data_IF_673927473667
#
_entry.id   IF_673927473667
#
_cell.length_a   1.000
_cell.length_b   1.000
_cell.length_c   1.000
_cell.angle_alpha   90.00
_cell.angle_beta   90.00
_cell.angle_gamma   90.00
#
_symmetry.space_group_name_H-M   'P 1'
#
loop_
_entity.id
_entity.type
_entity.pdbx_description
1 polymer ?
#
# COMPACT_ATOMS: atom_id res chain seq x y z
N UNK A 1 16.05 -4.62 1.37
CA UNK A 1 14.24 -4.73 1.67
C UNK A 1 13.86 -3.57 2.77
N UNK A 2 13.54 -2.18 2.35
CA UNK A 2 12.72 -1.34 3.28
C UNK A 2 11.75 -1.54 4.17
N UNK A 3 11.48 -1.57 5.26
CA UNK A 3 10.21 -1.90 5.63
C UNK A 3 9.97 -0.61 6.56
N UNK A 4 8.28 -0.03 6.24
CA UNK A 4 7.84 1.00 6.60
C UNK A 4 6.50 0.18 7.89
N UNK A 5 6.77 0.62 9.11
CA UNK A 5 6.25 -0.13 10.56
C UNK A 5 5.40 1.49 10.49
N UNK A 6 4.24 1.55 11.02
CA UNK A 6 3.46 2.54 10.92
C UNK A 6 2.37 2.16 12.35
N UNK A 7 2.09 3.21 13.37
CA UNK A 7 1.02 2.99 14.20
C UNK A 7 -0.29 3.14 13.41
N UNK A 8 -1.46 2.13 14.02
CA UNK A 8 -2.64 1.90 14.11
C UNK A 8 -3.69 2.84 14.00
N UNK A 9 -3.19 3.43 15.21
CA UNK A 9 -4.57 4.58 15.11
C UNK A 9 -5.54 4.38 15.34
N UNK A 10 -7.04 5.49 16.00
CA UNK A 10 -7.85 4.95 15.83
C UNK A 10 -8.73 5.57 14.42
N UNK A 11 -8.31 5.61 13.64
CA UNK A 11 -8.82 6.25 12.43
C UNK A 11 -7.82 4.88 10.91
N UNK A 12 -7.75 3.96 11.22
CA UNK A 12 -6.99 2.90 10.60
C UNK A 12 -8.10 2.85 9.28
N UNK A 13 -9.23 2.55 9.90
CA UNK A 13 -10.29 2.40 8.86
C UNK A 13 -10.10 3.29 7.71
N UNK A 14 -10.20 4.78 8.07
CA UNK A 14 -9.98 5.75 7.25
C UNK A 14 -9.13 5.97 6.65
N UNK A 15 -7.22 5.52 7.12
CA UNK A 15 -6.13 5.59 6.38
C UNK A 15 -6.29 4.21 5.54
N UNK A 16 -6.91 3.40 5.76
CA UNK A 16 -7.27 1.99 4.87
C UNK A 16 -7.93 2.40 3.70
N UNK A 17 -9.09 3.09 3.59
CA UNK A 17 -9.96 3.90 2.61
C UNK A 17 -9.01 4.59 1.87
N UNK A 18 -8.46 5.80 2.31
CA UNK A 18 -8.03 6.77 1.81
C UNK A 18 -6.22 6.08 0.56
N UNK A 19 -5.55 4.84 1.73
CA UNK A 19 -4.72 4.23 0.69
C UNK A 19 -5.56 3.36 -0.41
N UNK A 20 -6.25 2.97 -0.06
CA UNK A 20 -6.99 2.14 -1.07
C UNK A 20 -7.48 2.74 -2.15
N UNK A 21 -7.90 4.12 -1.66
CA UNK A 21 -8.20 5.21 -3.24
C UNK A 21 -7.63 5.23 -4.33
N UNK A 22 -6.24 5.82 -3.59
CA UNK A 22 -5.00 5.99 -3.88
C UNK A 22 -4.19 5.12 -4.69
N UNK A 23 -4.43 3.69 -4.25
CA UNK A 23 -4.21 2.49 -5.01
C UNK A 23 -5.32 2.27 -6.35
N UNK A 24 -6.35 2.45 -6.03
CA UNK A 24 -7.21 2.08 -7.05
C UNK A 24 -7.11 3.37 -8.43
N UNK A 25 -6.90 4.80 -7.93
CA UNK A 25 -6.32 5.74 -8.69
C UNK A 25 -5.12 5.15 -9.92
N UNK A 26 -4.21 4.96 -9.24
CA UNK A 26 -2.95 3.99 -9.62
C UNK A 26 -3.03 3.22 -10.95
N UNK A 27 -4.06 2.06 -10.45
CA UNK A 27 -4.16 1.11 -11.14
C UNK A 27 -5.00 1.53 -12.44
N UNK A 28 -5.72 2.41 -12.85
CA UNK A 28 -6.69 3.52 -13.68
C UNK A 28 -5.62 3.89 -14.25
N UNK A 29 -4.96 4.88 -13.83
CA UNK A 29 -3.63 5.44 -14.76
C UNK A 29 -2.61 4.92 -14.78
N UNK A 30 -2.64 3.40 -14.55
CA UNK A 30 -1.23 2.72 -15.39
C UNK A 30 -1.38 2.39 -16.90
N UNK A 31 -0.77 2.72 -17.62
CA UNK A 31 -0.90 2.38 -18.90
C UNK A 31 0.00 1.23 -19.41
N UNK A 32 0.76 0.49 -18.23
CA UNK A 32 2.18 -0.88 -18.80
C UNK A 32 1.53 -1.90 -18.79
N UNK A 33 2.19 -3.12 -19.07
CA UNK A 33 2.14 -4.55 -19.19
C UNK A 33 1.77 -5.44 -18.74
N UNK A 34 1.55 -4.76 -17.12
CA UNK A 34 1.50 -5.51 -15.63
C UNK A 34 -0.11 -5.73 -14.93
N UNK A 35 -0.17 -6.40 -15.04
CA UNK A 35 -1.76 -6.59 -14.72
C UNK A 35 -2.05 -6.08 -13.38
N UNK A 36 -2.28 -5.16 -13.24
CA UNK A 36 -2.96 -4.64 -12.18
C UNK A 36 -3.93 -4.94 -10.95
N UNK A 37 -4.66 -6.10 -11.99
CA UNK A 37 -6.24 -6.26 -11.40
C UNK A 37 -5.21 -8.03 -10.69
N UNK A 38 -4.20 -8.35 -10.85
CA UNK A 38 -3.46 -9.49 -9.93
C UNK A 38 -3.49 -8.92 -8.27
N UNK A 39 -3.16 -9.46 -7.31
CA UNK A 39 -2.84 -9.04 -6.17
C UNK A 39 -1.62 -8.21 -6.01
N UNK A 40 -1.00 -6.72 -6.08
CA UNK A 40 0.18 -6.16 -6.24
C UNK A 40 0.59 -6.04 -4.68
N UNK A 41 -0.27 -6.12 -3.14
CA UNK A 41 0.38 -6.07 -2.32
C UNK A 41 -0.48 -7.00 -1.33
N UNK A 42 0.16 -7.05 0.11
CA UNK A 42 -0.73 -7.25 1.31
C UNK A 42 -0.14 -6.13 1.81
N UNK A 43 -1.37 -6.25 3.00
CA UNK A 43 -0.87 -5.50 4.41
C UNK A 43 -1.16 -6.52 5.71
N UNK A 44 -0.51 -6.11 6.47
CA UNK A 44 -0.30 -6.66 7.52
C UNK A 44 -0.69 -6.32 9.08
N UNK A 45 -1.34 -6.81 9.72
CA UNK A 45 -1.69 -5.84 11.01
C UNK A 45 -1.19 -6.53 12.44
N UNK A 46 -0.39 -5.71 13.13
CA UNK A 46 0.61 -6.00 14.17
C UNK A 46 -0.08 -5.88 15.43
N UNK A 47 -0.76 -6.52 15.87
CA UNK A 47 -2.39 -6.46 16.91
C UNK A 47 -1.53 -5.42 18.01
N UNK A 48 -0.36 -6.77 18.63
CA UNK A 48 -0.22 -6.39 19.59
C UNK A 48 0.81 -4.98 19.84
N UNK A 49 1.93 -4.31 18.52
CA UNK A 49 2.18 -3.45 18.64
C UNK A 49 1.82 -2.32 18.44
N UNK A 50 0.47 -2.27 17.58
CA UNK A 50 -0.08 -1.61 17.17
C UNK A 50 -0.13 -0.89 15.30
N UNK A 51 0.97 -2.09 15.06
CA UNK A 51 1.54 -1.61 13.57
C UNK A 51 1.11 -2.03 11.91
N UNK A 52 1.14 -1.50 11.35
CA UNK A 52 0.70 -2.24 10.26
C UNK A 52 1.50 -2.17 9.08
N UNK A 53 1.50 -3.11 8.17
CA UNK A 53 3.10 -3.27 7.27
C UNK A 53 2.31 -3.54 5.94
N UNK A 54 2.91 -2.62 5.38
CA UNK A 54 2.61 -2.83 3.81
C UNK A 54 4.08 -3.99 2.90
N UNK A 55 3.52 -5.07 2.35
CA UNK A 55 4.26 -5.78 1.34
C UNK A 55 3.81 -5.88 0.33
N UNK A 56 4.42 -5.29 -0.50
CA UNK A 56 4.51 -5.62 -2.20
C UNK A 56 5.03 -6.65 -2.68
N UNK A 57 4.59 -7.19 -4.05
CA UNK A 57 4.89 -8.09 -4.24
C UNK A 57 6.12 -7.97 -5.18
N UNK A 58 7.29 -8.88 -5.06
CA UNK A 58 8.55 -9.42 -5.83
C UNK A 58 8.02 -8.99 -7.58
N UNK A 59 6.96 -9.58 -8.17
CA UNK A 59 6.60 -9.32 -9.80
C UNK A 59 6.26 -7.21 -10.04
N UNK A 60 6.00 -7.11 -8.98
CA UNK A 60 4.92 -5.42 -9.42
C UNK A 60 6.70 -4.66 -10.36
N UNK A 61 6.29 -3.90 -11.07
CA UNK A 61 7.19 -3.29 -11.96
C UNK A 61 7.57 -2.19 -10.60
N UNK A 62 9.15 -1.71 -10.63
CA UNK A 62 9.53 -0.51 -9.92
C UNK A 62 8.59 0.43 -9.53
N UNK A 63 8.17 1.18 -10.82
CA UNK A 63 7.01 2.06 -10.32
C UNK A 63 6.06 2.07 -10.06
N UNK A 64 5.61 0.96 -10.26
CA UNK A 64 3.94 1.13 -9.46
C UNK A 64 4.95 0.92 -8.06
N UNK A 65 5.52 -0.33 -7.81
CA UNK A 65 6.07 -0.44 -6.07
C UNK A 65 6.49 0.87 -5.37
N UNK A 66 6.84 2.25 -6.11
CA UNK A 66 7.02 3.26 -6.00
C UNK A 66 5.89 4.05 -5.31
N UNK A 67 4.75 3.77 -6.68
CA UNK A 67 3.88 4.68 -6.65
C UNK A 67 2.51 4.32 -5.01
N UNK A 68 2.76 2.77 -4.99
CA UNK A 68 1.83 1.83 -3.55
C UNK A 68 2.72 2.48 -2.95
N UNK A 69 4.01 2.43 -2.16
CA UNK A 69 5.01 2.92 -0.87
C UNK A 69 4.47 4.28 -0.72
N UNK A 70 4.48 5.21 -1.75
CA UNK A 70 4.12 6.91 -1.64
C UNK A 70 2.29 6.84 -1.11
N UNK A 71 1.49 6.22 -1.58
CA UNK A 71 0.30 5.74 -1.05
C UNK A 71 0.28 5.32 0.16
N UNK A 72 0.68 4.68 0.81
CA UNK A 72 0.53 4.17 1.86
C UNK A 72 1.25 5.70 2.61
N UNK A 73 2.46 5.65 2.54
CA UNK A 73 3.25 6.60 3.62
C UNK A 73 2.25 7.90 3.46
N UNK A 74 1.48 8.12 2.58
CA UNK A 74 0.98 9.55 2.61
C UNK A 74 -0.51 8.97 3.24
N UNK A 75 -0.99 7.66 3.05
CA UNK A 75 -2.36 7.77 4.25
C UNK A 75 -2.12 7.68 6.16
N UNK A 76 -0.46 7.31 5.85
CA UNK A 76 -0.15 7.03 6.94
C UNK A 76 0.89 8.36 8.21
N UNK A 77 1.13 9.57 7.24
CA UNK A 77 1.81 10.45 7.78
C UNK A 77 0.41 11.65 8.03
#
# INVERSE_FOLDING_TARGET
MKFSERLYGQDYTAKLEEFRSKVSAIKESYDGDFDTDNPMYTMQTHQTKGEVKLIVDKNVPTELKRQIVEAFDSAWN
#
